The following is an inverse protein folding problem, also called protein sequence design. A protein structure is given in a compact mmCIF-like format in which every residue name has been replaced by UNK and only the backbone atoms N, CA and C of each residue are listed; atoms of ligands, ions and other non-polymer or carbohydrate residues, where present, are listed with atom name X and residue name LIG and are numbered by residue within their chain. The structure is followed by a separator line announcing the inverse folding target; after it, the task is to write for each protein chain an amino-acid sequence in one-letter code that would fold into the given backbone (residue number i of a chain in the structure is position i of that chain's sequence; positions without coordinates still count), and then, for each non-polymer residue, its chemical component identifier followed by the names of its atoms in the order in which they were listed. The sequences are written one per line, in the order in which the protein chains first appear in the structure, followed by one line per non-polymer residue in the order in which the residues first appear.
data_IF_935562590168
#
_entry.id   IF_935562590168
#
_cell.length_a   1.000
_cell.length_b   1.000
_cell.length_c   1.000
_cell.angle_alpha   90.00
_cell.angle_beta   90.00
_cell.angle_gamma   90.00
#
_symmetry.space_group_name_H-M   'P 1'
#
loop_
_entity.id
_entity.type
_entity.pdbx_description
1 polymer ?
#
# COMPACT_ATOMS: atom_id res chain seq x y z
N UNK A 1 -27.92 14.66 -53.64
CA UNK A 1 -27.82 13.39 -52.62
C UNK A 1 -26.45 13.40 -51.51
N UNK A 2 -25.37 13.25 -51.66
CA UNK A 2 -24.28 13.65 -50.65
C UNK A 2 -24.75 14.53 -49.68
N UNK A 3 -24.68 15.81 -50.35
CA UNK A 3 -24.83 17.05 -49.78
C UNK A 3 -26.04 17.43 -48.95
N UNK A 4 -27.39 16.69 -49.26
CA UNK A 4 -28.17 16.84 -48.36
C UNK A 4 -28.54 15.51 -47.23
N UNK A 5 -27.39 14.90 -47.43
CA UNK A 5 -27.33 13.85 -46.16
C UNK A 5 -26.34 14.53 -45.24
N UNK A 6 -25.34 15.51 -45.95
CA UNK A 6 -24.49 15.94 -44.96
C UNK A 6 -25.24 17.15 -44.27
N UNK A 7 -26.11 17.79 -44.88
CA UNK A 7 -26.63 19.16 -43.89
C UNK A 7 -27.71 18.26 -42.82
N UNK A 8 -28.33 16.83 -42.85
CA UNK A 8 -29.53 16.53 -42.45
C UNK A 8 -28.53 16.18 -40.93
N UNK A 9 -27.42 15.40 -41.14
CA UNK A 9 -26.07 14.81 -40.06
C UNK A 9 -26.09 16.17 -39.29
N UNK A 10 -25.67 17.30 -40.05
CA UNK A 10 -25.67 18.62 -39.19
C UNK A 10 -26.68 18.55 -38.59
N UNK A 11 -27.35 19.30 -38.77
CA UNK A 11 -28.89 19.45 -38.16
C UNK A 11 -29.24 18.49 -37.28
N UNK A 12 -29.16 17.12 -37.36
CA UNK A 12 -28.97 16.15 -36.16
C UNK A 12 -28.04 16.69 -35.07
N UNK A 13 -26.93 16.82 -35.08
CA UNK A 13 -26.14 17.10 -34.69
C UNK A 13 -25.93 18.29 -33.61
N UNK A 14 -26.76 19.06 -34.97
CA UNK A 14 -26.68 20.71 -34.05
C UNK A 14 -27.90 20.51 -32.84
N UNK A 15 -28.76 20.13 -33.24
CA UNK A 15 -29.75 19.71 -32.55
C UNK A 15 -29.73 18.66 -31.17
N UNK A 16 -28.30 18.07 -31.52
CA UNK A 16 -27.93 16.64 -30.13
C UNK A 16 -27.58 17.39 -29.00
N UNK A 17 -26.03 18.06 -29.48
CA UNK A 17 -25.21 19.46 -28.83
C UNK A 17 -26.00 19.81 -27.79
N UNK A 18 -27.26 20.53 -27.68
CA UNK A 18 -27.65 21.17 -26.66
C UNK A 18 -28.12 20.17 -24.93
N UNK A 19 -28.44 19.04 -25.93
CA UNK A 19 -29.57 17.93 -25.30
C UNK A 19 -28.13 17.52 -24.33
N UNK A 20 -27.38 16.82 -24.87
CA UNK A 20 -25.95 16.43 -24.51
C UNK A 20 -25.55 17.28 -23.13
N UNK A 21 -25.39 18.63 -23.76
CA UNK A 21 -24.70 19.84 -22.82
C UNK A 21 -25.68 20.03 -21.70
N UNK A 22 -27.21 20.38 -21.43
CA UNK A 22 -28.21 19.99 -20.58
C UNK A 22 -27.38 18.44 -19.62
N UNK A 23 -27.72 17.14 -20.17
CA UNK A 23 -27.20 15.94 -19.33
C UNK A 23 -25.93 16.23 -18.47
N UNK A 24 -25.26 16.73 -19.38
CA UNK A 24 -23.75 17.08 -18.46
C UNK A 24 -23.87 18.18 -17.46
N UNK A 25 -24.63 19.00 -17.39
CA UNK A 25 -24.42 20.14 -16.57
C UNK A 25 -25.27 19.72 -15.23
N UNK A 26 -26.32 18.74 -15.71
CA UNK A 26 -27.55 18.43 -14.68
C UNK A 26 -25.85 17.08 -13.73
N UNK A 27 -25.57 16.18 -14.78
CA UNK A 27 -24.63 15.28 -14.39
C UNK A 27 -23.43 15.62 -12.85
N UNK A 28 -22.98 17.03 -13.44
CA UNK A 28 -21.78 17.82 -12.97
C UNK A 28 -22.38 18.46 -11.66
N UNK A 29 -23.58 18.67 -11.64
CA UNK A 29 -24.42 19.55 -10.72
C UNK A 29 -24.69 18.65 -9.38
N UNK A 30 -25.18 16.82 -10.01
CA UNK A 30 -25.21 15.86 -9.09
C UNK A 30 -23.90 15.58 -8.48
N UNK A 31 -23.02 15.48 -9.36
CA UNK A 31 -21.50 14.98 -8.58
C UNK A 31 -21.11 16.30 -7.69
N UNK A 32 -21.49 17.37 -7.94
CA UNK A 32 -20.92 18.76 -6.91
C UNK A 32 -22.10 18.61 -6.17
N UNK A 33 -23.10 17.98 -5.53
CA UNK A 33 -24.07 17.96 -4.76
C UNK A 33 -23.60 16.76 -3.69
N UNK A 34 -23.35 15.53 -4.09
CA UNK A 34 -23.02 14.33 -3.68
C UNK A 34 -21.54 14.79 -3.21
N UNK A 35 -20.57 15.07 -3.83
CA UNK A 35 -18.99 15.90 -3.27
C UNK A 35 -19.53 16.38 -1.60
N UNK A 36 -20.29 18.23 -2.24
CA UNK A 36 -20.40 18.51 -1.19
C UNK A 36 -20.88 17.58 -0.14
N UNK A 37 -22.05 16.89 0.18
CA UNK A 37 -22.61 15.88 0.96
C UNK A 37 -21.51 15.05 1.76
N UNK A 38 -20.74 14.05 0.84
CA UNK A 38 -19.70 14.15 1.14
C UNK A 38 -18.70 14.55 2.73
N UNK A 39 -18.08 15.71 1.51
CA UNK A 39 -17.13 16.39 2.68
C UNK A 39 -17.99 16.91 3.95
N UNK A 40 -19.11 16.42 3.94
CA UNK A 40 -20.34 16.84 5.37
C UNK A 40 -19.30 16.03 6.38
N UNK A 41 -19.40 14.89 5.80
CA UNK A 41 -18.91 13.51 6.22
C UNK A 41 -17.48 13.34 6.74
N UNK A 42 -16.88 13.96 8.12
CA UNK A 42 -15.55 13.92 8.70
C UNK A 42 -15.41 12.65 9.30
N UNK A 43 -14.60 11.34 8.25
CA UNK A 43 -14.32 10.04 9.19
C UNK A 43 -13.37 9.47 9.94
N UNK A 44 -13.24 10.66 11.05
CA UNK A 44 -12.12 10.95 11.91
C UNK A 44 -11.37 9.54 12.16
N UNK A 45 -10.59 9.22 11.41
CA UNK A 45 -9.93 7.66 12.34
C UNK A 45 -9.09 7.76 13.30
N UNK A 46 -8.91 8.69 13.42
CA UNK A 46 -8.50 8.97 14.95
C UNK A 46 -9.44 8.98 16.19
N UNK A 47 -10.75 9.20 15.59
CA UNK A 47 -11.89 9.18 17.17
C UNK A 47 -11.95 7.59 17.20
N UNK A 48 -11.50 6.66 16.73
CA UNK A 48 -11.63 5.14 16.61
C UNK A 48 -10.69 5.02 18.11
N UNK A 49 -11.31 3.84 18.89
CA UNK A 49 -10.04 3.35 19.47
C UNK A 49 -8.65 2.64 18.88
N UNK A 50 -7.74 2.62 19.78
CA UNK A 50 -6.44 2.32 19.08
C UNK A 50 -6.41 0.72 18.83
N UNK A 51 -7.34 -0.02 19.65
CA UNK A 51 -7.84 -1.43 19.00
C UNK A 51 -8.09 -1.62 17.23
N UNK A 52 -9.28 -0.71 17.39
CA UNK A 52 -9.73 -0.59 16.24
C UNK A 52 -8.83 0.07 14.66
N UNK A 53 -8.51 1.11 15.00
CA UNK A 53 -7.14 1.98 14.33
C UNK A 53 -6.28 0.40 13.76
N UNK A 54 -6.15 -0.57 14.91
CA UNK A 54 -5.13 -1.29 14.55
C UNK A 54 -5.21 -2.38 13.96
N UNK A 55 -6.43 -3.09 14.08
CA UNK A 55 -7.03 -3.91 13.02
C UNK A 55 -7.25 -3.28 11.87
N UNK A 56 -7.88 -1.95 11.67
CA UNK A 56 -7.37 -1.39 10.40
C UNK A 56 -6.36 -1.69 9.30
N UNK A 57 -5.48 -1.20 10.60
CA UNK A 57 -3.82 -1.15 9.80
C UNK A 57 -3.25 -2.59 9.33
N UNK A 58 -3.71 -3.77 10.32
CA UNK A 58 -3.50 -4.73 10.00
C UNK A 58 -4.17 -5.41 8.58
N UNK A 59 -4.95 -5.03 8.55
CA UNK A 59 -6.30 -5.39 7.19
C UNK A 59 -5.51 -4.68 6.20
N UNK A 60 -5.20 -3.32 6.38
CA UNK A 60 -5.04 -3.28 4.75
C UNK A 60 -3.78 -3.30 4.51
N UNK A 61 -2.78 -4.23 5.34
CA UNK A 61 -1.03 -4.96 4.96
C UNK A 61 -1.45 -5.90 4.16
N UNK A 62 -2.59 -6.70 4.41
CA UNK A 62 -2.26 -8.23 4.22
C UNK A 62 -4.16 -7.96 3.02
N UNK A 63 -4.50 -7.27 3.01
CA UNK A 63 -5.75 -7.28 1.60
C UNK A 63 -4.95 -6.53 0.42
N UNK A 64 -3.93 -5.96 0.35
CA UNK A 64 -2.92 -5.80 -0.69
C UNK A 64 -2.27 -6.86 -1.57
N UNK A 65 -3.14 -7.73 -2.07
CA UNK A 65 -2.57 -8.96 -2.67
C UNK A 65 -1.70 -8.51 -3.95
N UNK A 66 -1.67 -7.89 -4.16
CA UNK A 66 -1.07 -7.00 -5.30
C UNK A 66 -0.09 -6.68 -5.16
N UNK A 67 1.34 -6.66 -4.69
CA UNK A 67 2.23 -6.15 -4.55
C UNK A 67 2.45 -5.41 -5.46
N UNK A 68 2.44 -3.47 -5.41
CA UNK A 68 2.83 -2.49 -6.13
C UNK A 68 4.15 -3.14 -6.78
N UNK A 69 4.51 -3.61 -8.08
CA UNK A 69 5.97 -3.78 -8.06
C UNK A 69 7.23 -3.33 -7.99
N UNK A 70 7.99 -3.21 -7.04
CA UNK A 70 9.36 -2.92 -6.80
C UNK A 70 9.42 -1.77 -5.75
N UNK A 71 8.60 -1.57 -4.69
CA UNK A 71 8.95 -1.01 -3.57
C UNK A 71 8.84 -2.17 -2.60
N UNK A 72 10.03 -2.25 -1.65
CA UNK A 72 9.92 -2.18 -0.06
C UNK A 72 8.32 -2.23 0.40
N UNK A 73 7.59 -2.74 1.48
CA UNK A 73 6.26 -2.66 1.72
C UNK A 73 6.09 -1.07 1.57
N UNK A 74 5.69 -0.68 1.12
CA UNK A 74 4.92 0.61 0.68
C UNK A 74 4.04 1.06 1.71
N UNK A 75 3.05 0.17 1.66
CA UNK A 75 1.59 -0.13 2.62
C UNK A 75 2.34 0.50 3.83
N UNK A 76 3.21 -0.19 5.09
CA UNK A 76 3.72 0.09 5.80
C UNK A 76 3.97 1.52 6.08
N UNK A 77 5.04 1.45 5.38
CA UNK A 77 5.31 2.75 5.39
C UNK A 77 4.95 4.29 5.08
N UNK A 78 3.68 3.79 4.29
CA UNK A 78 2.47 4.72 4.34
C UNK A 78 1.48 4.92 5.14
N UNK A 79 1.64 4.06 6.56
CA UNK A 79 0.70 4.47 7.68
C UNK A 79 1.82 5.32 8.62
N UNK A 80 3.58 5.46 7.89
CA UNK A 80 4.14 6.15 9.25
C UNK A 80 3.81 7.87 8.31
N UNK A 81 3.32 7.78 6.93
CA UNK A 81 3.74 9.45 6.51
C UNK A 81 2.26 10.20 6.48
N UNK A 82 1.14 9.59 6.95
CA UNK A 82 -0.17 10.20 7.41
C UNK A 82 -0.19 11.47 7.54
N UNK A 83 -0.09 11.41 8.91
CA UNK A 83 0.13 11.64 10.01
C UNK A 83 1.04 11.55 11.62
N UNK A 84 0.87 12.27 12.19
CA UNK A 84 1.77 12.03 13.72
C UNK A 84 1.14 10.49 14.38
N UNK A 85 -0.53 11.29 14.66
CA UNK A 85 -0.89 10.19 15.34
C UNK A 85 -0.87 8.56 14.70
N UNK A 86 -1.03 8.22 13.67
CA UNK A 86 -1.27 7.27 12.63
C UNK A 86 0.22 6.91 12.76
N UNK A 87 1.40 7.26 12.41
CA UNK A 87 3.06 6.86 12.88
C UNK A 87 2.80 6.72 14.06
N UNK A 88 2.35 7.10 15.47
CA UNK A 88 2.15 6.82 16.97
C UNK A 88 1.62 4.97 16.81
N UNK A 89 0.50 4.91 16.53
CA UNK A 89 -0.29 3.78 16.51
C UNK A 89 0.35 2.75 15.68
N UNK A 90 0.98 2.69 14.31
CA UNK A 90 1.93 1.77 13.70
C UNK A 90 2.87 1.18 14.30
N UNK A 91 3.68 2.39 14.58
CA UNK A 91 4.47 1.72 15.54
C UNK A 91 4.78 1.29 16.69
N UNK A 92 3.70 1.18 17.39
CA UNK A 92 3.07 0.54 19.03
C UNK A 92 2.58 -0.98 18.80
N UNK A 93 2.06 -1.66 16.82
CA UNK A 93 1.27 -2.33 16.63
C UNK A 93 2.71 -3.47 16.23
N UNK A 94 2.88 -4.65 17.44
CA UNK A 94 4.03 -5.39 16.70
C UNK A 94 4.04 -6.51 15.55
N UNK A 95 2.88 -6.50 15.49
CA UNK A 95 2.10 -7.27 14.43
C UNK A 95 2.83 -6.62 12.87
N UNK A 96 2.46 -5.99 12.54
CA UNK A 96 2.47 -5.22 11.11
C UNK A 96 4.21 -5.12 10.86
N UNK A 97 5.07 -5.34 11.75
CA UNK A 97 6.07 -5.62 11.57
C UNK A 97 7.00 -6.21 11.39
N UNK A 98 6.41 -7.75 11.44
CA UNK A 98 6.46 -9.29 11.87
C UNK A 98 6.85 -10.16 10.59
N UNK A 99 5.69 -10.06 9.69
CA UNK A 99 5.85 -10.24 8.09
C UNK A 99 6.43 -9.17 7.30
N UNK A 100 7.70 -9.46 6.14
CA UNK A 100 8.80 -8.24 5.63
C UNK A 100 8.87 -9.05 4.34
N UNK A 101 8.14 -8.33 3.09
CA UNK A 101 8.16 -8.80 1.76
C UNK A 101 9.01 -7.92 0.87
N UNK A 102 10.12 -8.14 0.78
CA UNK A 102 11.51 -7.73 -0.11
C UNK A 102 11.80 -7.59 -1.34
N UNK A 103 11.13 -7.09 -2.40
CA UNK A 103 11.21 -6.51 -3.40
C UNK A 103 12.61 -6.53 -4.43
N UNK A 104 13.31 -7.30 -4.46
CA UNK A 104 14.94 -7.18 -5.25
C UNK A 104 14.23 -6.80 -6.70
N UNK A 105 14.72 -5.34 -7.09
CA UNK A 105 14.20 -5.18 -8.37
C UNK A 105 15.18 -5.84 -9.46
N UNK A 106 14.74 -6.38 -10.32
CA UNK A 106 15.49 -6.79 -11.81
C UNK A 106 14.77 -6.10 -12.83
N UNK A 107 14.23 -4.80 -12.58
CA UNK A 107 13.78 -3.76 -13.87
C UNK A 107 14.29 -2.13 -13.63
N UNK A 108 15.12 -2.44 -14.75
CA UNK A 108 15.79 -1.14 -14.61
C UNK A 108 15.11 0.33 -14.62
N UNK A 109 13.79 0.42 -13.59
CA UNK A 109 12.58 1.43 -13.69
C UNK A 109 12.63 1.33 -12.36
N UNK A 110 12.92 0.45 -11.53
CA UNK A 110 13.34 0.35 -10.04
C UNK A 110 14.28 0.78 -9.50
N UNK A 111 14.10 1.29 -8.36
CA UNK A 111 15.25 1.68 -7.29
C UNK A 111 15.79 -0.19 -6.83
N UNK A 112 17.23 -0.23 -7.34
CA UNK A 112 17.81 -1.40 -6.60
C UNK A 112 18.20 -1.12 -5.42
N UNK A 113 17.55 -1.19 -4.45
CA UNK A 113 18.76 -1.12 -2.88
C UNK A 113 19.34 -2.56 -3.58
N UNK A 114 20.40 -2.26 -2.88
CA UNK A 114 21.42 -3.08 -2.52
C UNK A 114 21.17 -3.40 -0.72
N UNK A 115 22.04 -4.83 -0.79
CA UNK A 115 21.87 -5.35 0.55
C UNK A 115 21.93 -4.43 2.07
N UNK A 116 22.96 -3.94 1.61
CA UNK A 116 23.85 -2.97 2.50
C UNK A 116 22.86 -1.67 3.17
N UNK A 117 21.75 -1.25 2.00
CA UNK A 117 20.69 -0.75 2.08
C UNK A 117 19.88 -0.72 2.79
N UNK A 118 19.08 -2.31 2.81
CA UNK A 118 18.06 -3.19 3.43
C UNK A 118 17.94 -3.76 4.69
N UNK A 119 19.76 -4.35 4.87
CA UNK A 119 19.44 -4.45 6.55
C UNK A 119 18.97 -3.57 7.16
N UNK A 120 19.74 -2.31 7.29
CA UNK A 120 19.21 -1.43 8.39
C UNK A 120 17.57 -1.55 8.67
N UNK A 121 17.27 -1.82 7.85
CA UNK A 121 15.46 -1.25 7.44
C UNK A 121 14.87 -2.60 7.53
N UNK A 122 15.04 -3.50 7.77
CA UNK A 122 14.74 -5.11 8.29
C UNK A 122 15.03 -4.85 9.69
N UNK A 123 16.05 -5.02 10.03
CA UNK A 123 16.61 -4.33 11.44
C UNK A 123 15.70 -3.73 12.83
N UNK A 124 15.39 -2.54 11.45
CA UNK A 124 14.15 -1.45 12.51
C UNK A 124 12.70 -1.77 12.52
N UNK A 125 12.30 -2.95 11.52
CA UNK A 125 11.31 -3.51 11.27
C UNK A 125 11.20 -4.67 12.19
N UNK A 126 11.93 -5.78 12.12
CA UNK A 126 12.00 -6.63 12.73
C UNK A 126 12.13 -6.69 14.47
N UNK A 127 13.26 -5.20 14.83
CA UNK A 127 12.92 -4.62 16.35
C UNK A 127 11.68 -4.85 16.78
N UNK A 128 11.18 -3.59 16.05
CA UNK A 128 9.41 -3.48 16.44
C UNK A 128 8.34 -4.32 16.72
N UNK A 129 8.54 -5.81 15.66
CA UNK A 129 8.05 -6.70 15.57
C UNK A 129 8.07 -7.27 17.23
N UNK A 130 9.25 -7.06 17.88
CA UNK A 130 9.91 -7.80 19.10
C UNK A 130 10.20 -8.95 19.01
N UNK A 131 9.84 -9.85 19.98
CA UNK A 131 10.50 -11.57 20.48
C UNK A 131 9.25 -12.07 20.44
N UNK A 132 7.95 -11.91 20.69
CA UNK A 132 7.19 -12.96 20.08
C UNK A 132 6.25 -13.27 19.60
N UNK A 133 6.69 -12.89 18.30
CA UNK A 133 5.82 -13.16 17.05
C UNK A 133 6.51 -13.72 15.92
N UNK A 134 6.14 -14.90 15.50
CA UNK A 134 6.98 -15.59 14.61
C UNK A 134 7.41 -14.59 13.48
N UNK A 135 8.69 -14.48 13.11
CA UNK A 135 9.53 -13.09 11.87
C UNK A 135 8.76 -13.67 10.58
N UNK A 136 8.13 -13.48 9.87
CA UNK A 136 8.76 -14.12 8.00
C UNK A 136 9.07 -12.89 7.57
N UNK A 137 10.30 -13.70 6.56
CA UNK A 137 10.85 -12.83 5.21
C UNK A 137 10.48 -13.59 4.05
N UNK A 138 9.99 -12.52 2.83
CA UNK A 138 9.95 -13.44 1.65
C UNK A 138 11.14 -12.66 0.96
N UNK A 139 11.00 -12.74 -0.42
CA UNK A 139 11.94 -11.79 -1.24
C UNK A 139 11.73 -12.22 -2.31
N UNK A 140 11.74 -11.49 -3.24
CA UNK A 140 11.12 -11.64 -4.74
C UNK A 140 12.06 -10.88 -5.90
N UNK A 141 12.70 -11.51 -6.73
CA UNK A 141 13.73 -10.96 -7.52
C UNK A 141 15.08 -10.92 -7.25
N UNK A 142 16.15 -10.75 -8.22
CA UNK A 142 17.85 -10.77 -7.81
C UNK A 142 17.94 -12.00 -8.05
N UNK A 143 19.47 -12.22 -7.72
CA UNK A 143 20.57 -13.64 -7.79
C UNK A 143 20.39 -13.58 -6.12
N UNK A 144 20.59 -15.30 -5.88
CA UNK A 144 20.33 -15.45 -4.31
C UNK A 144 21.91 -15.18 -3.53
N UNK A 145 23.38 -15.26 -4.58
CA UNK A 145 24.52 -15.37 -4.45
C UNK A 145 24.48 -13.89 -3.93
N UNK A 146 23.96 -13.31 -4.38
CA UNK A 146 24.21 -11.79 -3.82
C UNK A 146 23.78 -11.05 -2.44
N UNK A 147 22.34 -11.95 -2.50
CA UNK A 147 21.92 -11.41 -1.19
C UNK A 147 22.01 -12.64 0.40
N UNK A 148 22.90 -13.39 -0.20
CA UNK A 148 23.13 -14.55 0.68
C UNK A 148 23.84 -14.25 2.09
N UNK A 149 24.85 -13.30 2.40
CA UNK A 149 25.37 -12.79 3.20
C UNK A 149 24.46 -12.07 4.46
N UNK A 150 23.83 -10.51 3.06
CA UNK A 150 22.70 -9.89 4.55
C UNK A 150 21.54 -10.99 4.75
N UNK A 151 20.90 -11.81 3.74
CA UNK A 151 19.64 -13.23 4.52
C UNK A 151 20.25 -14.09 5.73
N UNK A 152 21.76 -13.95 5.50
CA UNK A 152 22.21 -15.14 6.39
C UNK A 152 22.93 -14.18 8.04
N UNK A 153 22.73 -12.99 7.75
CA UNK A 153 23.22 -12.23 8.93
C UNK A 153 21.74 -12.17 9.61
N UNK A 154 20.69 -11.57 8.61
CA UNK A 154 19.25 -11.53 9.19
C UNK A 154 18.62 -12.80 10.15
N UNK A 155 19.08 -13.83 9.55
CA UNK A 155 18.60 -15.04 10.02
C UNK A 155 19.27 -15.39 11.16
N UNK A 156 20.50 -14.81 11.17
CA UNK A 156 21.00 -15.41 12.31
C UNK A 156 20.90 -14.01 13.69
N UNK A 157 20.47 -13.45 13.45
CA UNK A 157 19.90 -12.30 14.36
C UNK A 157 18.69 -12.81 14.72
N UNK A 158 17.73 -13.06 14.25
CA UNK A 158 16.58 -12.81 14.40
C UNK A 158 15.97 -14.39 14.58
N UNK A 159 16.67 -15.71 14.11
CA UNK A 159 16.43 -17.03 14.10
C UNK A 159 16.28 -16.92 16.17
N UNK A 160 15.00 -17.65 16.29
CA UNK A 160 15.06 -17.71 17.44
C UNK A 160 16.12 -18.70 18.04
N UNK A 161 16.83 -18.33 19.01
CA UNK A 161 17.28 -19.58 19.86
C UNK A 161 16.68 -20.50 20.03
N UNK A 162 16.60 -21.48 19.48
CA UNK A 162 15.69 -22.87 20.12
C UNK A 162 16.13 -22.96 21.26
N UNK A 163 15.42 -23.10 22.63
CA UNK A 163 15.70 -23.67 23.53
C UNK A 163 16.08 -25.20 23.34
N UNK A 164 17.42 -25.41 24.09
CA UNK A 164 18.09 -26.46 23.93
C UNK A 164 17.00 -27.54 24.60
N UNK A 165 16.40 -28.82 23.06
CA UNK A 165 15.55 -29.65 23.51
C UNK A 165 15.82 -30.85 24.31
N UNK A 166 15.62 -29.71 25.89
CA UNK A 166 15.55 -30.92 27.46
C UNK A 166 14.40 -32.57 26.63
N UNK A 167 15.44 -32.92 25.79
CA UNK A 167 14.37 -34.68 25.78
C UNK A 167 14.17 -35.07 26.85
N UNK A 168 13.30 -35.97 27.57
CA UNK A 168 13.18 -36.54 29.27
C UNK A 168 14.40 -37.84 29.32
#
# INVERSE_FOLDING_TARGET
MQLDGLRNELAELEASIPRQRILLEEMENRQAAVRAELDTFIFPVLTLPLEITGEIFIHYIVNDAEPIRGCPPREKLLLLTVCRTWRTVALSIPALWAASDIMLGTDANLIQLTPEEVEPIIDKWFGRAGTRLPLSLSWFGGTVDSWSECINTIVCRYAPRRPPVTRP
#
